data_IF_396360004938
#
_entry.id   IF_396360004938
#
_cell.length_a   1.000
_cell.length_b   1.000
_cell.length_c   1.000
_cell.angle_alpha   90.00
_cell.angle_beta   90.00
_cell.angle_gamma   90.00
#
_symmetry.space_group_name_H-M   'P 1'
#
loop_
_entity.id
_entity.type
_entity.pdbx_description
1 polymer ?
#
# COMPACT_ATOMS: atom_id res chain seq x y z
N UNK A 1 -23.63 -40.63 -5.94
CA UNK A 1 -22.25 -39.76 -5.92
C UNK A 1 -22.81 -38.69 -5.38
N UNK A 2 -24.46 -38.32 -4.54
CA UNK A 2 -24.05 -37.07 -3.70
C UNK A 2 -23.76 -37.03 -2.42
N UNK A 3 -23.63 -38.24 -2.15
CA UNK A 3 -23.49 -38.66 -0.56
C UNK A 3 -21.98 -37.99 0.23
N UNK A 4 -20.73 -38.06 -1.09
CA UNK A 4 -19.70 -37.61 -0.76
C UNK A 4 -19.33 -36.12 -0.40
N UNK A 5 -20.41 -35.09 -0.68
CA UNK A 5 -20.63 -33.67 -0.58
C UNK A 5 -20.78 -32.61 0.72
N UNK A 6 -21.92 -33.80 1.12
CA UNK A 6 -22.63 -34.15 2.99
C UNK A 6 -21.46 -34.16 3.41
N UNK A 7 -20.26 -35.31 3.28
CA UNK A 7 -19.44 -35.47 4.31
C UNK A 7 -18.16 -34.43 4.47
N UNK A 8 -17.75 -34.15 3.55
CA UNK A 8 -17.04 -32.74 3.60
C UNK A 8 -17.13 -31.08 4.01
N UNK A 9 -18.78 -31.38 4.08
CA UNK A 9 -19.21 -30.02 4.64
C UNK A 9 -19.22 -30.54 6.02
N UNK A 10 -19.78 -31.46 6.45
CA UNK A 10 -19.76 -31.81 7.93
C UNK A 10 -18.23 -31.78 9.12
N UNK A 11 -17.22 -32.27 8.14
CA UNK A 11 -15.62 -32.40 8.17
C UNK A 11 -15.19 -31.00 8.61
N UNK A 12 -16.08 -30.46 7.19
CA UNK A 12 -15.20 -28.71 7.76
C UNK A 12 -16.26 -28.07 8.84
N UNK A 13 -17.35 -28.13 9.36
CA UNK A 13 -17.67 -27.96 10.48
C UNK A 13 -17.01 -28.50 11.53
N UNK A 14 -16.79 -29.34 11.55
CA UNK A 14 -16.04 -29.96 13.02
C UNK A 14 -14.84 -29.52 13.56
N UNK A 15 -14.23 -29.05 12.32
CA UNK A 15 -12.50 -28.63 12.44
C UNK A 15 -12.78 -27.23 13.12
N UNK A 16 -13.82 -26.01 12.79
CA UNK A 16 -13.76 -24.95 13.24
C UNK A 16 -14.28 -24.55 14.18
N UNK A 17 -15.36 -25.48 14.94
CA UNK A 17 -15.30 -25.28 16.07
C UNK A 17 -14.62 -25.90 17.27
N UNK A 18 -14.01 -26.60 17.26
CA UNK A 18 -12.63 -27.20 18.14
C UNK A 18 -12.10 -26.63 18.55
N UNK A 19 -11.37 -25.53 18.35
CA UNK A 19 -10.31 -24.83 18.21
C UNK A 19 -10.01 -23.52 18.90
N UNK A 20 -11.24 -23.19 19.47
CA UNK A 20 -11.50 -21.83 19.91
C UNK A 20 -11.48 -21.91 21.81
N UNK A 21 -10.17 -21.52 22.35
CA UNK A 21 -10.29 -21.57 23.67
C UNK A 21 -11.51 -20.70 24.53
N UNK A 22 -12.26 -20.99 25.13
CA UNK A 22 -13.46 -20.34 25.82
C UNK A 22 -12.56 -19.36 26.58
N UNK A 23 -12.23 -18.42 26.83
CA UNK A 23 -12.08 -17.12 28.22
C UNK A 23 -11.69 -15.70 27.58
N UNK A 24 -12.69 -14.90 28.74
CA UNK A 24 -12.96 -13.77 28.19
C UNK A 24 -13.39 -13.05 27.08
N UNK A 25 -14.47 -12.34 26.98
CA UNK A 25 -15.53 -11.14 26.51
C UNK A 25 -15.88 -11.37 24.80
N UNK A 26 -16.66 -12.33 25.15
CA UNK A 26 -17.24 -12.98 23.76
C UNK A 26 -17.94 -11.83 22.53
N UNK A 27 -16.81 -11.38 22.40
CA UNK A 27 -16.68 -10.51 21.02
C UNK A 27 -17.28 -11.49 19.96
N UNK A 28 -18.33 -11.79 19.61
CA UNK A 28 -19.00 -13.22 18.79
C UNK A 28 -18.96 -12.53 17.26
N UNK A 29 -18.08 -12.97 16.61
CA UNK A 29 -17.88 -12.76 15.15
C UNK A 29 -19.17 -12.81 14.83
N UNK A 30 -20.17 -11.52 13.68
CA UNK A 30 -21.63 -12.02 13.43
C UNK A 30 -21.64 -12.77 12.50
N UNK A 31 -22.57 -13.66 12.02
CA UNK A 31 -22.64 -14.76 10.55
C UNK A 31 -24.01 -14.39 10.34
N UNK A 32 -24.09 -14.13 9.10
CA UNK A 32 -25.46 -13.85 8.61
C UNK A 32 -25.27 -12.82 7.38
N UNK A 33 -26.83 -12.83 6.72
CA UNK A 33 -26.67 -12.33 5.54
C UNK A 33 -26.36 -10.66 5.46
N UNK A 34 -26.29 -9.88 6.94
CA UNK A 34 -26.32 -8.68 6.95
C UNK A 34 -24.82 -8.61 7.53
N UNK A 35 -24.28 -9.63 7.76
CA UNK A 35 -22.66 -9.18 8.25
C UNK A 35 -21.47 -10.10 7.19
N UNK A 36 -22.01 -10.88 6.04
CA UNK A 36 -20.76 -11.29 5.23
C UNK A 36 -21.24 -10.77 3.71
N UNK A 37 -20.41 -10.54 3.02
CA UNK A 37 -20.12 -9.56 1.83
C UNK A 37 -20.70 -11.55 0.96
N UNK A 38 -21.64 -10.95 -0.17
CA UNK A 38 -21.83 -11.88 -1.22
C UNK A 38 -20.76 -11.94 -2.38
N UNK A 39 -20.29 -12.60 -1.73
CA UNK A 39 -19.55 -13.60 -3.18
C UNK A 39 -19.27 -13.38 -4.52
N UNK A 40 -18.66 -12.33 -5.44
CA UNK A 40 -19.84 -12.35 -6.89
C UNK A 40 -18.68 -14.02 -7.37
N UNK A 41 -20.00 -14.20 -8.49
CA UNK A 41 -19.23 -15.58 -9.40
C UNK A 41 -17.63 -14.75 -10.57
N UNK A 42 -17.11 -16.00 -10.25
CA UNK A 42 -16.10 -15.72 -11.58
C UNK A 42 -16.08 -15.41 -13.02
N UNK A 43 -16.01 -14.08 -13.16
CA UNK A 43 -16.15 -13.57 -14.48
C UNK A 43 -14.85 -14.13 -15.46
N UNK A 44 -15.01 -14.77 -16.40
CA UNK A 44 -14.67 -15.51 -17.53
C UNK A 44 -14.02 -13.95 -18.39
N UNK A 45 -12.44 -14.25 -18.47
CA UNK A 45 -11.63 -13.21 -19.00
C UNK A 45 -11.96 -12.56 -20.29
N UNK A 46 -13.10 -13.35 -21.49
CA UNK A 46 -13.94 -12.88 -22.26
C UNK A 46 -14.96 -11.74 -22.14
N UNK A 47 -15.44 -11.98 -21.07
CA UNK A 47 -16.72 -10.79 -19.94
C UNK A 47 -16.08 -9.79 -19.03
N UNK A 48 -14.74 -10.09 -18.77
CA UNK A 48 -13.90 -8.87 -18.51
C UNK A 48 -13.69 -7.39 -19.03
N UNK A 49 -14.00 -6.35 -18.28
CA UNK A 49 -14.00 -5.09 -19.06
C UNK A 49 -13.72 -3.85 -18.00
N UNK A 50 -12.18 -4.53 -18.18
CA UNK A 50 -11.01 -3.90 -17.40
C UNK A 50 -11.31 -2.32 -17.20
N UNK A 51 -11.44 -1.88 -18.66
CA UNK A 51 -11.47 -0.48 -19.13
C UNK A 51 -12.51 0.21 -18.54
N UNK A 52 -14.06 -0.66 -17.76
CA UNK A 52 -15.08 0.03 -17.34
C UNK A 52 -14.70 0.08 -15.61
N UNK A 53 -13.34 -0.24 -15.06
CA UNK A 53 -13.42 -0.15 -13.75
C UNK A 53 -12.78 0.90 -13.52
N UNK A 54 -13.42 2.00 -12.55
CA UNK A 54 -12.99 3.79 -12.15
C UNK A 54 -11.37 3.38 -11.75
N UNK A 55 -10.64 3.57 -12.61
CA UNK A 55 -9.28 3.24 -12.92
C UNK A 55 -8.99 4.91 -11.58
N UNK A 56 -9.02 4.44 -10.77
CA UNK A 56 -8.91 5.49 -9.49
C UNK A 56 -7.08 5.38 -9.06
N UNK A 57 -6.57 4.68 -9.93
CA UNK A 57 -4.99 4.22 -9.40
C UNK A 57 -3.98 4.99 -10.19
N UNK A 58 -3.41 5.64 -9.85
CA UNK A 58 -2.21 6.73 -10.29
C UNK A 58 -0.86 5.72 -10.46
N UNK A 59 -0.63 5.35 -12.03
CA UNK A 59 0.74 4.23 -11.58
C UNK A 59 1.74 5.60 -11.78
N UNK A 60 2.39 5.35 -10.58
CA UNK A 60 4.15 6.21 -9.80
C UNK A 60 5.06 5.80 -10.75
N UNK A 61 4.95 4.50 -10.73
CA UNK A 61 6.32 3.49 -10.89
C UNK A 61 6.22 2.66 -11.62
N UNK A 62 6.94 1.81 -12.59
CA UNK A 62 6.70 0.74 -12.86
C UNK A 62 8.65 -0.08 -13.22
N UNK A 63 8.91 -0.93 -13.12
CA UNK A 63 10.06 -1.99 -13.65
C UNK A 63 10.52 -1.48 -14.88
N UNK A 64 12.06 -1.60 -14.90
CA UNK A 64 12.72 -1.25 -16.08
C UNK A 64 14.17 -1.87 -16.32
N UNK A 65 14.06 -2.49 -17.47
CA UNK A 65 15.53 -3.83 -17.51
C UNK A 65 16.70 -2.37 -18.50
N UNK A 66 16.08 -1.58 -19.01
CA UNK A 66 17.07 -0.32 -19.40
C UNK A 66 17.89 0.21 -18.59
N UNK A 67 17.83 0.10 -17.01
CA UNK A 67 19.10 1.04 -16.40
C UNK A 67 19.16 -0.46 -15.70
N UNK A 68 20.60 -0.64 -15.63
CA UNK A 68 21.60 -1.60 -14.44
C UNK A 68 21.54 -0.83 -13.18
N UNK A 69 20.89 -1.89 -12.35
CA UNK A 69 20.72 -2.09 -10.86
C UNK A 69 21.66 -0.91 -9.69
N UNK A 70 22.81 -0.70 -10.66
CA UNK A 70 23.77 0.04 -9.72
C UNK A 70 23.43 1.54 -10.03
N UNK A 71 23.26 2.11 -11.68
CA UNK A 71 23.00 3.08 -11.85
C UNK A 71 22.30 3.78 -11.59
N UNK A 72 20.85 3.02 -11.10
CA UNK A 72 19.54 3.49 -10.60
C UNK A 72 19.63 3.65 -9.16
N UNK A 73 20.62 3.17 -8.36
CA UNK A 73 21.17 3.28 -6.92
C UNK A 73 21.65 4.91 -6.83
N UNK A 74 22.85 5.23 -7.82
CA UNK A 74 23.44 5.98 -7.55
C UNK A 74 22.82 7.46 -7.87
N UNK A 75 21.90 7.19 -9.08
CA UNK A 75 20.74 8.61 -9.71
C UNK A 75 20.18 8.28 -8.02
N UNK A 76 19.22 7.57 -7.31
CA UNK A 76 18.66 7.77 -5.95
C UNK A 76 19.72 8.02 -5.26
N UNK A 77 20.52 7.79 -4.79
CA UNK A 77 21.53 8.63 -3.82
C UNK A 77 22.14 10.15 -4.27
N UNK A 78 22.36 10.49 -5.19
CA UNK A 78 22.52 11.78 -5.65
C UNK A 78 20.79 12.57 -5.75
N UNK A 79 19.99 12.39 -6.06
CA UNK A 79 18.14 12.65 -6.12
C UNK A 79 18.36 13.29 -4.21
N UNK A 80 18.70 12.33 -3.67
CA UNK A 80 18.38 12.32 -2.38
C UNK A 80 19.85 13.07 -1.71
N UNK A 81 20.93 12.80 -1.81
CA UNK A 81 22.25 14.03 -0.77
C UNK A 81 21.91 15.22 -1.50
N UNK A 82 21.53 15.47 -2.81
CA UNK A 82 22.16 16.60 -3.31
C UNK A 82 20.73 17.45 -3.38
N UNK A 83 19.19 16.95 -3.69
CA UNK A 83 18.62 17.54 -3.83
C UNK A 83 17.25 17.24 -2.75
N UNK A 84 17.91 16.38 -1.93
CA UNK A 84 16.52 16.48 -0.78
C UNK A 84 15.05 15.64 -1.33
N UNK A 85 15.44 14.54 -2.32
CA UNK A 85 14.34 13.91 -2.23
C UNK A 85 14.59 12.37 -1.87
N UNK A 86 13.31 12.14 -1.68
CA UNK A 86 12.89 10.61 -0.65
C UNK A 86 12.57 9.92 -1.82
N UNK A 87 13.21 8.40 -1.65
CA UNK A 87 13.31 7.48 -2.74
C UNK A 87 12.21 7.33 -3.63
N UNK A 88 11.23 7.79 -3.23
CA UNK A 88 9.75 7.42 -3.93
C UNK A 88 9.61 8.90 -5.37
N UNK A 89 10.23 9.60 -4.17
CA UNK A 89 10.06 11.14 -5.74
C UNK A 89 11.38 10.83 -6.51
N UNK A 90 12.33 10.44 -6.16
CA UNK A 90 13.19 9.96 -7.25
C UNK A 90 12.69 9.18 -8.02
N UNK A 91 12.21 8.28 -7.64
CA UNK A 91 11.60 6.80 -8.68
C UNK A 91 10.57 7.51 -9.69
N UNK A 92 9.44 8.26 -8.82
CA UNK A 92 8.67 8.92 -9.59
C UNK A 92 8.85 10.20 -10.84
N UNK A 93 10.06 10.91 -10.45
CA UNK A 93 10.32 11.58 -11.44
C UNK A 93 11.22 10.57 -12.27
N UNK A 94 12.01 9.76 -12.24
CA UNK A 94 12.63 8.77 -12.79
C UNK A 94 11.45 8.18 -14.32
N UNK A 95 10.55 7.79 -13.73
CA UNK A 95 9.53 7.44 -13.95
C UNK A 95 8.56 8.13 -15.23
N UNK A 96 8.60 9.28 -14.83
CA UNK A 96 7.98 10.55 -15.57
C UNK A 96 9.15 10.82 -16.60
N UNK A 97 9.88 10.63 -16.81
CA UNK A 97 11.07 10.77 -17.66
C UNK A 97 11.34 9.54 -18.67
N UNK A 98 10.43 8.24 -18.43
CA UNK A 98 10.32 7.22 -18.89
C UNK A 98 11.40 6.41 -18.47
N UNK A 99 12.03 6.63 -18.04
CA UNK A 99 13.01 5.90 -17.11
C UNK A 99 14.90 5.95 -17.79
N UNK A 100 14.74 7.54 -18.31
CA UNK A 100 15.48 8.05 -19.02
C UNK A 100 16.45 9.10 -17.73
N UNK A 101 17.33 8.49 -17.37
CA UNK A 101 18.15 9.26 -16.47
C UNK A 101 19.19 10.52 -16.57
N UNK A 102 19.85 10.81 -17.60
CA UNK A 102 19.83 12.32 -17.87
C UNK A 102 18.72 12.78 -18.11
N UNK A 103 17.30 12.68 -18.30
CA UNK A 103 16.69 14.21 -18.48
C UNK A 103 16.31 13.83 -17.04
N UNK A 104 15.84 12.85 -16.27
CA UNK A 104 15.61 13.21 -15.32
C UNK A 104 16.65 13.56 -14.03
N UNK A 105 17.80 13.81 -14.33
CA UNK A 105 18.88 14.39 -13.38
C UNK A 105 18.80 15.77 -14.09
N UNK A 106 18.80 16.35 -14.91
CA UNK A 106 18.37 17.60 -14.97
C UNK A 106 17.13 18.32 -14.70
N UNK A 107 16.25 17.71 -14.40
CA UNK A 107 15.24 18.01 -13.51
C UNK A 107 14.63 18.29 -12.15
N UNK A 108 15.92 17.38 -11.71
CA UNK A 108 15.60 17.52 -10.17
C UNK A 108 16.25 18.69 -8.88
N UNK A 109 16.60 19.22 -9.78
CA UNK A 109 16.81 21.04 -9.45
C UNK A 109 15.79 21.68 -9.42
N UNK A 110 14.88 21.30 -10.87
CA UNK A 110 13.86 22.36 -11.32
C UNK A 110 12.47 22.00 -10.44
N UNK A 111 12.57 20.54 -9.76
CA UNK A 111 11.31 20.34 -8.64
C UNK A 111 11.70 20.09 -7.44
N UNK A 112 13.17 20.75 -7.03
CA UNK A 112 13.28 19.88 -5.62
C UNK A 112 12.37 20.46 -4.45
N UNK A 113 11.75 19.35 -3.67
CA UNK A 113 11.22 19.85 -2.48
C UNK A 113 11.44 20.28 -1.89
N UNK A 114 10.14 21.31 -1.31
CA UNK A 114 10.10 22.06 -0.13
C UNK A 114 10.60 21.43 0.92
N UNK A 115 11.80 21.48 1.55
CA UNK A 115 11.67 20.47 2.94
C UNK A 115 10.61 21.09 3.73
N UNK A 116 10.27 19.72 4.39
CA UNK A 116 9.01 19.62 5.47
C UNK A 116 9.48 20.11 6.85
N UNK A 117 10.14 20.76 6.68
CA UNK A 117 10.36 21.24 8.20
C UNK A 117 9.65 21.88 8.73
N UNK A 118 8.93 21.28 9.86
CA UNK A 118 8.49 22.16 11.00
C UNK A 118 9.48 23.18 11.46
N UNK A 119 9.06 24.82 11.90
CA UNK A 119 9.44 25.25 12.58
C UNK A 119 10.22 24.82 14.25
N UNK A 120 11.05 25.46 14.68
CA UNK A 120 11.95 24.83 16.19
C UNK A 120 10.06 25.81 16.84
N UNK A 121 9.96 26.55 16.64
CA UNK A 121 8.46 26.75 17.37
C UNK A 121 7.34 26.06 17.37
N UNK A 122 7.46 25.40 16.20
CA UNK A 122 6.06 24.62 15.79
C UNK A 122 6.53 23.38 16.60
N UNK A 123 7.90 22.35 16.11
CA UNK A 123 8.26 21.68 17.67
C UNK A 123 8.35 21.39 19.00
N UNK A 124 8.16 22.60 19.49
CA UNK A 124 8.06 23.07 20.88
C UNK A 124 6.81 23.10 21.44
N UNK A 125 6.02 23.69 20.38
CA UNK A 125 4.51 23.73 21.17
C UNK A 125 3.91 22.28 20.91
N UNK A 126 4.34 20.71 19.79
CA UNK A 126 4.24 19.90 20.09
C UNK A 126 4.35 19.54 21.08
N UNK A 127 5.75 19.45 21.76
CA UNK A 127 5.93 18.95 22.53
C UNK A 127 5.19 18.91 24.15
N UNK A 128 5.21 20.42 23.84
CA UNK A 128 4.68 21.11 25.02
C UNK A 128 2.96 20.26 25.41
N UNK A 129 1.95 20.87 23.97
CA UNK A 129 0.52 19.81 24.20
C UNK A 129 1.01 18.42 24.30
N UNK A 130 2.03 17.81 23.89
CA UNK A 130 2.07 16.04 24.50
C UNK A 130 2.03 15.75 25.29
N UNK A 131 2.91 16.49 25.95
CA UNK A 131 3.35 16.51 28.03
C UNK A 131 1.56 16.64 28.32
N UNK A 132 1.05 18.02 28.23
CA UNK A 132 -0.40 18.46 29.06
C UNK A 132 -1.34 17.55 28.77
N UNK A 133 -1.28 16.65 27.17
CA UNK A 133 -2.78 16.11 26.99
C UNK A 133 -2.92 14.42 27.16
N UNK A 134 -1.65 14.20 27.14
CA UNK A 134 -1.07 12.64 26.93
C UNK A 134 -0.78 11.91 28.26
N UNK A 135 -0.02 12.71 28.72
CA UNK A 135 0.76 11.94 29.88
C UNK A 135 0.03 12.71 31.11
N UNK A 136 -0.47 13.48 31.15
CA UNK A 136 -1.53 13.62 32.68
C UNK A 136 -2.34 12.53 32.74
#
# INVERSE_FOLDING_TARGET
MPEMAAEVEDRVQMVTYKLIPQARTKVQIRVGRDYQAVCPELQPESQRKPELLADRALLVWSPTEAIPESKLEDYIVLAKDKYGYNGEQALGMLFWHKHDLERAMLDLANFTPFPDEWSVEDKVLFEQAFHYQIRA
#
